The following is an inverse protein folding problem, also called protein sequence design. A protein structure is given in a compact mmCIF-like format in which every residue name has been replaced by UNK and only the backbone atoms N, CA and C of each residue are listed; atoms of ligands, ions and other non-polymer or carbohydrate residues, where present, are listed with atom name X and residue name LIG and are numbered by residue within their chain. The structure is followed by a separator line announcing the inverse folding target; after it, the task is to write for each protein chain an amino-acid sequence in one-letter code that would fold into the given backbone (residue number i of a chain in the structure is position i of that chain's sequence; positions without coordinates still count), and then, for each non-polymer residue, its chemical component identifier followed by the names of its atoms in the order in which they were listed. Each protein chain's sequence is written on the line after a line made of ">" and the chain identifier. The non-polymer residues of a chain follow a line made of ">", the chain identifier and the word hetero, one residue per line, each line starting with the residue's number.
data_IF_701163603439
#
_entry.id   IF_701163603439
#
_cell.length_a   1.000
_cell.length_b   1.000
_cell.length_c   1.000
_cell.angle_alpha   90.00
_cell.angle_beta   90.00
_cell.angle_gamma   90.00
#
_symmetry.space_group_name_H-M   'P 1'
#
loop_
_entity.id
_entity.type
_entity.pdbx_description
1 polymer ?
#
# COMPACT_ATOMS: atom_id res chain seq x y z
N UNK A 1 -24.07 -48.25 -37.92
CA UNK A 1 -23.16 -48.47 -37.19
C UNK A 1 -22.73 -47.43 -37.41
N UNK A 2 -22.37 -45.97 -36.84
CA UNK A 2 -21.58 -44.68 -37.77
C UNK A 2 -21.36 -44.38 -36.22
N UNK A 3 -20.02 -44.39 -36.41
CA UNK A 3 -19.14 -43.71 -35.18
C UNK A 3 -18.88 -42.35 -35.32
N UNK A 4 -19.26 -41.17 -34.54
CA UNK A 4 -18.66 -39.83 -35.16
C UNK A 4 -17.83 -39.68 -33.73
N UNK A 5 -16.51 -39.23 -33.79
CA UNK A 5 -15.66 -38.63 -32.87
C UNK A 5 -15.99 -37.34 -31.73
N UNK A 6 -16.52 -36.98 -30.86
CA UNK A 6 -16.54 -36.24 -30.67
C UNK A 6 -15.20 -34.98 -29.94
N UNK A 7 -15.44 -34.25 -30.49
CA UNK A 7 -14.17 -33.15 -30.11
C UNK A 7 -14.34 -32.50 -28.97
N UNK A 8 -14.05 -32.89 -28.34
CA UNK A 8 -13.84 -32.14 -26.64
C UNK A 8 -12.91 -31.18 -26.87
N UNK A 9 -13.71 -29.52 -27.35
CA UNK A 9 -13.09 -28.28 -27.03
C UNK A 9 -12.45 -27.95 -25.49
N UNK A 10 -11.26 -28.26 -25.11
CA UNK A 10 -11.23 -28.25 -24.17
C UNK A 10 -10.95 -26.00 -23.63
N UNK A 11 -11.79 -25.41 -23.26
CA UNK A 11 -11.92 -23.88 -23.32
C UNK A 11 -11.37 -24.10 -21.82
N UNK A 12 -9.67 -23.74 -21.43
CA UNK A 12 -9.10 -23.67 -20.97
C UNK A 12 -10.06 -21.68 -20.64
N UNK A 13 -10.56 -21.85 -19.46
CA UNK A 13 -11.38 -20.35 -19.00
C UNK A 13 -10.23 -19.73 -18.04
N UNK A 14 -8.92 -19.11 -19.17
CA UNK A 14 -8.22 -18.19 -18.25
C UNK A 14 -8.82 -17.05 -17.68
N UNK A 15 -8.53 -17.53 -16.60
CA UNK A 15 -9.22 -15.74 -15.43
C UNK A 15 -8.84 -14.65 -16.12
N UNK A 16 -9.41 -14.03 -16.67
CA UNK A 16 -8.71 -12.62 -16.95
C UNK A 16 -7.45 -12.28 -15.92
N UNK A 17 -6.80 -12.00 -16.65
CA UNK A 17 -5.06 -11.95 -16.12
C UNK A 17 -5.47 -9.91 -15.38
N UNK A 18 -5.55 -9.80 -13.79
CA UNK A 18 -5.71 -8.45 -13.90
C UNK A 18 -4.83 -7.31 -14.73
N UNK A 19 -5.03 -6.47 -15.69
CA UNK A 19 -4.24 -5.77 -16.09
C UNK A 19 -3.38 -4.70 -15.26
N UNK A 20 -1.64 -5.13 -14.97
CA UNK A 20 -0.92 -4.36 -14.61
C UNK A 20 -0.10 -4.77 -15.43
N UNK A 21 0.77 -3.01 -15.19
CA UNK A 21 1.96 -3.15 -16.29
C UNK A 21 2.95 -3.34 -15.38
N UNK A 22 4.04 -3.98 -16.95
CA UNK A 22 5.05 -4.68 -16.39
C UNK A 22 6.16 -3.98 -14.96
N UNK A 23 6.22 -2.68 -15.72
CA UNK A 23 7.05 -1.34 -14.62
C UNK A 23 6.75 -1.39 -13.65
N UNK A 24 5.39 -1.85 -13.22
CA UNK A 24 4.36 -1.78 -11.41
C UNK A 24 4.62 -3.10 -10.64
N UNK A 25 5.78 -4.19 -11.17
CA UNK A 25 5.66 -5.22 -10.89
C UNK A 25 7.03 -5.94 -10.27
N UNK A 26 6.58 -6.05 -8.99
CA UNK A 26 8.10 -6.00 -8.08
C UNK A 26 7.74 -5.68 -6.90
N UNK A 27 8.91 -5.16 -6.46
CA UNK A 27 9.15 -4.62 -5.00
C UNK A 27 9.59 -3.42 -4.81
N UNK A 28 8.47 -2.61 -4.24
CA UNK A 28 8.60 -0.99 -4.42
C UNK A 28 9.12 -0.46 -2.67
N UNK A 29 10.01 0.20 -2.52
CA UNK A 29 10.15 0.82 -1.01
C UNK A 29 9.63 2.33 -1.32
N UNK A 30 8.67 2.85 0.00
CA UNK A 30 8.43 4.32 -0.25
C UNK A 30 8.92 5.14 0.30
N UNK A 31 9.08 5.91 -0.09
CA UNK A 31 9.01 7.64 -0.06
C UNK A 31 8.70 7.81 1.71
N UNK A 32 9.55 7.79 2.67
CA UNK A 32 9.27 8.05 3.80
C UNK A 32 8.85 9.66 4.48
N UNK A 33 9.44 10.53 3.89
CA UNK A 33 9.15 11.70 4.16
C UNK A 33 7.56 12.14 3.61
N UNK A 34 7.11 11.34 2.37
CA UNK A 34 6.12 11.25 1.56
C UNK A 34 4.84 10.87 2.87
N UNK A 35 5.27 9.73 3.46
CA UNK A 35 4.49 9.02 3.87
C UNK A 35 4.12 9.70 5.51
N UNK A 36 5.22 10.23 6.28
CA UNK A 36 5.09 11.11 7.54
C UNK A 36 4.20 11.78 6.88
N UNK A 37 4.22 12.51 6.00
CA UNK A 37 3.10 13.52 5.88
C UNK A 37 1.52 13.46 5.34
N UNK A 38 1.62 12.66 4.94
CA UNK A 38 0.38 11.72 4.88
C UNK A 38 0.31 11.36 6.50
N UNK A 39 0.48 10.58 6.83
CA UNK A 39 0.58 10.12 8.75
C UNK A 39 0.21 11.19 9.37
N UNK A 40 1.00 12.06 9.05
CA UNK A 40 0.82 13.38 9.90
C UNK A 40 -0.27 14.18 10.12
N UNK A 41 -0.81 14.56 8.67
CA UNK A 41 -2.13 15.23 8.38
C UNK A 41 -3.23 14.41 8.97
N UNK A 42 -3.28 12.89 9.05
CA UNK A 42 -4.47 12.19 9.81
C UNK A 42 -4.05 11.49 11.06
N UNK A 43 -3.42 12.42 11.53
CA UNK A 43 -3.27 12.81 13.51
C UNK A 43 -3.35 13.95 13.44
N UNK A 44 -3.60 15.21 12.84
CA UNK A 44 -4.09 16.68 12.82
C UNK A 44 -2.79 17.09 13.75
N UNK A 45 -1.40 16.21 12.89
CA UNK A 45 0.19 16.95 13.68
C UNK A 45 0.66 16.89 12.23
N UNK A 46 2.22 16.95 12.63
CA UNK A 46 3.13 16.84 11.99
C UNK A 46 3.41 15.02 12.57
N UNK A 47 4.61 14.16 11.29
CA UNK A 47 5.26 13.65 11.31
C UNK A 47 6.27 12.99 10.61
N UNK A 48 7.44 12.72 11.26
CA UNK A 48 8.58 12.63 10.72
C UNK A 48 9.28 11.44 10.98
N UNK A 49 9.63 10.77 9.77
CA UNK A 49 10.81 9.22 9.92
C UNK A 49 11.53 9.13 10.50
N UNK A 50 11.58 8.29 11.42
CA UNK A 50 13.04 8.34 12.35
C UNK A 50 13.81 6.88 12.09
N UNK A 51 13.15 5.62 11.94
CA UNK A 51 13.04 4.45 10.84
C UNK A 51 12.28 3.51 10.86
N UNK A 52 12.47 2.20 10.07
CA UNK A 52 11.86 1.16 9.93
C UNK A 52 12.04 1.41 8.10
N UNK A 53 10.84 0.55 7.54
CA UNK A 53 10.49 0.69 6.11
C UNK A 53 8.97 0.59 5.43
N UNK A 54 8.84 0.67 4.53
CA UNK A 54 7.33 0.20 4.15
C UNK A 54 7.67 -0.37 2.53
N UNK A 55 7.38 -1.42 2.75
CA UNK A 55 7.76 -2.27 1.30
C UNK A 55 6.30 -2.65 0.46
N UNK A 56 6.35 -2.02 -0.67
CA UNK A 56 4.91 -2.84 -1.31
C UNK A 56 4.92 -3.52 -2.88
N UNK A 57 4.85 -4.86 -2.55
CA UNK A 57 4.83 -5.71 -3.52
C UNK A 57 4.21 -6.49 -4.34
N UNK A 58 3.79 -5.96 -5.52
CA UNK A 58 2.73 -6.12 -6.98
C UNK A 58 3.18 -7.37 -7.93
N UNK A 59 1.92 -8.42 -7.96
CA UNK A 59 2.48 -9.66 -8.45
C UNK A 59 1.77 -9.63 -9.78
N UNK A 60 2.06 -10.29 -10.63
CA UNK A 60 1.40 -10.27 -12.18
C UNK A 60 -0.23 -10.69 -12.17
N UNK A 61 -0.63 -11.44 -11.14
CA UNK A 61 -2.07 -11.86 -10.88
C UNK A 61 -2.93 -10.49 -10.31
N UNK A 62 -2.35 -9.66 -9.76
CA UNK A 62 -2.79 -7.83 -9.36
C UNK A 62 -2.92 -8.09 -8.05
N UNK A 63 -2.58 -9.28 -7.30
CA UNK A 63 -2.40 -9.22 -5.96
C UNK A 63 -1.27 -7.67 -5.49
N UNK A 64 -1.85 -6.89 -4.67
CA UNK A 64 -0.26 -6.30 -4.01
C UNK A 64 -0.37 -6.53 -2.26
N UNK A 65 0.84 -6.90 -2.17
CA UNK A 65 0.81 -6.98 -0.59
C UNK A 65 1.76 -5.99 0.21
N UNK A 66 1.52 -4.86 1.03
CA UNK A 66 2.45 -4.05 1.64
C UNK A 66 2.53 -4.34 3.22
N UNK A 67 3.95 -4.21 3.25
CA UNK A 67 4.88 -4.39 4.66
C UNK A 67 5.24 -3.20 5.22
N UNK A 68 5.31 -3.00 6.19
CA UNK A 68 5.25 -2.03 7.58
C UNK A 68 6.37 -2.84 8.62
N UNK A 69 7.43 -1.94 8.56
CA UNK A 69 8.47 -3.11 9.05
C UNK A 69 9.24 -1.81 9.96
N UNK A 70 8.34 -2.18 11.28
CA UNK A 70 8.85 -1.18 12.36
C UNK A 70 9.00 0.25 12.33
N UNK A 71 8.04 1.03 11.41
CA UNK A 71 8.13 2.48 10.69
C UNK A 71 8.20 3.08 12.27
N UNK A 72 9.45 4.04 12.48
CA UNK A 72 8.92 4.99 13.49
C UNK A 72 8.74 6.33 13.01
N UNK A 73 8.00 7.06 13.31
CA UNK A 73 7.60 8.32 13.44
C UNK A 73 7.50 8.98 14.45
N UNK A 74 8.27 9.87 14.66
CA UNK A 74 7.93 11.28 15.65
C UNK A 74 7.16 11.87 15.34
N UNK A 75 6.30 12.22 16.22
CA UNK A 75 4.84 12.73 15.92
C UNK A 75 4.44 14.24 17.11
N UNK A 76 4.16 15.22 16.61
CA UNK A 76 3.87 16.72 16.96
C UNK A 76 2.26 16.72 17.10
N UNK A 77 1.74 16.80 18.09
CA UNK A 77 0.68 17.09 17.77
C UNK A 77 0.06 18.51 18.74
N UNK A 78 -0.35 19.55 18.49
CA UNK A 78 -0.91 20.77 19.38
C UNK A 78 -1.13 20.30 20.49
N UNK A 79 -0.97 20.90 21.91
CA UNK A 79 -0.97 20.51 23.17
C UNK A 79 -0.58 19.08 23.88
N UNK A 80 -0.19 18.01 23.00
CA UNK A 80 0.33 16.93 23.18
C UNK A 80 2.33 16.50 23.08
N UNK A 81 3.03 16.48 24.28
CA UNK A 81 4.27 16.27 24.44
C UNK A 81 4.33 15.27 23.05
N UNK A 82 5.80 15.83 22.42
CA UNK A 82 6.16 14.92 21.33
C UNK A 82 6.46 13.32 21.83
N UNK A 83 5.83 12.49 20.57
CA UNK A 83 5.95 10.67 20.94
C UNK A 83 6.26 10.19 19.70
N UNK A 84 6.81 9.20 20.06
CA UNK A 84 7.76 8.31 18.85
C UNK A 84 6.08 6.81 18.61
N UNK A 85 5.93 6.92 16.91
CA UNK A 85 4.36 5.92 16.65
C UNK A 85 5.25 5.01 16.12
N UNK A 86 5.11 3.78 16.88
CA UNK A 86 6.01 2.73 15.93
C UNK A 86 4.56 1.85 14.91
N UNK A 87 4.95 1.61 14.03
CA UNK A 87 3.62 0.94 13.09
C UNK A 87 4.29 -0.30 12.33
N UNK A 88 3.93 -1.38 12.85
CA UNK A 88 4.75 -2.75 11.81
C UNK A 88 2.96 -3.55 11.63
N UNK A 89 2.98 -4.19 10.50
CA UNK A 89 2.30 -5.07 10.45
C UNK A 89 1.85 -5.15 8.46
N UNK A 90 0.93 -5.38 8.05
CA UNK A 90 0.57 -6.00 6.90
C UNK A 90 -0.78 -5.20 5.90
N UNK A 91 -0.87 -5.11 5.42
CA UNK A 91 -1.91 -4.60 4.06
C UNK A 91 -2.40 -5.40 2.32
N UNK A 92 -2.82 -6.35 2.55
CA UNK A 92 -3.04 -6.94 1.28
C UNK A 92 -4.34 -6.56 0.18
N UNK A 93 -4.33 -6.71 -1.23
CA UNK A 93 -4.96 -6.43 -1.71
C UNK A 93 -5.21 -6.54 -3.07
N UNK A 94 -6.03 -6.49 -4.17
CA UNK A 94 -6.31 -6.10 -5.23
C UNK A 94 -5.70 -5.07 -6.13
N UNK A 95 -4.99 -5.26 -6.99
CA UNK A 95 -4.42 -3.96 -7.57
C UNK A 95 -4.59 -4.23 -8.90
N UNK A 96 -4.88 -2.95 -9.42
CA UNK A 96 -5.03 -2.97 -11.09
C UNK A 96 -4.56 -1.54 -11.33
N UNK A 97 -3.44 -2.07 -12.43
CA UNK A 97 -2.76 -0.71 -13.09
C UNK A 97 -2.48 -0.81 -14.69
N UNK A 98 -3.11 -0.25 -15.41
CA UNK A 98 -3.30 -0.40 -17.01
C UNK A 98 -3.27 1.25 -17.60
N UNK A 99 -2.67 1.40 -18.45
CA UNK A 99 -2.70 2.72 -19.18
C UNK A 99 -2.58 4.11 -18.29
N UNK A 100 -1.44 3.95 -17.27
CA UNK A 100 -1.40 5.18 -16.78
C UNK A 100 -2.70 5.00 -15.68
N UNK A 101 -3.50 4.36 -15.13
CA UNK A 101 -4.34 4.63 -14.35
C UNK A 101 -4.20 3.48 -13.58
N UNK A 102 -4.58 3.46 -11.94
CA UNK A 102 -4.46 2.47 -10.65
C UNK A 102 -5.65 2.69 -10.13
N UNK A 103 -5.82 1.31 -9.63
CA UNK A 103 -7.11 1.14 -8.23
C UNK A 103 -6.61 0.23 -7.48
N UNK A 104 -6.63 0.32 -6.06
CA UNK A 104 -6.25 -0.71 -5.14
C UNK A 104 -7.25 -1.24 -4.45
N UNK A 105 -8.09 -2.25 -3.66
CA UNK A 105 -9.12 -2.54 -3.12
C UNK A 105 -8.46 -3.54 -1.69
N UNK A 106 -8.35 -3.16 -0.53
CA UNK A 106 -7.60 -4.01 0.43
C UNK A 106 -8.25 -4.90 0.94
N UNK A 107 -8.20 -6.07 1.20
CA UNK A 107 -8.96 -7.34 1.26
C UNK A 107 -8.40 -7.68 2.93
N UNK A 108 -6.80 -7.73 3.40
CA UNK A 108 -6.48 -8.06 4.50
C UNK A 108 -5.91 -6.63 5.05
N UNK A 109 -6.01 -6.35 6.33
CA UNK A 109 -5.67 -5.10 7.21
C UNK A 109 -5.23 -5.36 8.30
N UNK A 110 -3.68 -5.59 8.85
CA UNK A 110 -3.83 -5.93 10.07
C UNK A 110 -1.88 -4.79 10.45
N UNK A 111 -2.59 -3.52 10.08
CA UNK A 111 -1.34 -2.57 10.86
C UNK A 111 -1.78 -2.12 12.45
N UNK A 112 -0.97 -2.03 13.09
CA UNK A 112 -0.64 -1.93 14.90
C UNK A 112 -0.45 -1.02 15.04
N UNK A 113 -0.67 0.26 15.44
CA UNK A 113 0.22 1.33 15.54
C UNK A 113 0.33 1.60 17.44
N UNK A 114 1.63 1.54 17.31
CA UNK A 114 1.78 1.85 19.07
C UNK A 114 2.48 2.88 19.53
N UNK A 115 2.59 3.27 20.62
CA UNK A 115 3.52 4.99 20.76
C UNK A 115 3.74 4.49 22.70
N UNK A 116 4.56 5.32 22.95
CA UNK A 116 4.82 5.59 23.95
C UNK A 116 4.60 6.71 24.73
N UNK A 117 3.57 6.97 25.62
CA UNK A 117 3.16 8.46 25.75
C UNK A 117 3.38 8.22 27.58
N UNK A 118 4.04 8.66 28.60
CA UNK A 118 4.46 9.25 29.55
C UNK A 118 4.82 7.68 30.14
N UNK A 119 5.05 6.44 29.41
CA UNK A 119 5.71 5.63 30.24
C UNK A 119 4.61 4.54 29.98
N UNK A 120 3.32 4.66 29.18
CA UNK A 120 2.30 3.81 29.06
C UNK A 120 2.68 3.15 27.36
N UNK A 121 2.73 2.12 27.35
CA UNK A 121 2.38 2.19 25.87
C UNK A 121 0.42 2.26 25.17
N UNK A 122 0.31 2.42 23.99
CA UNK A 122 -1.13 2.91 23.73
C UNK A 122 -0.96 2.37 22.29
N UNK A 123 -1.52 1.30 22.36
CA UNK A 123 -2.20 0.53 20.82
C UNK A 123 -3.18 2.04 20.13
N UNK A 124 -2.59 2.00 19.55
CA UNK A 124 -3.42 2.88 18.06
C UNK A 124 -3.98 1.80 16.89
N UNK A 125 -5.10 1.55 16.96
CA UNK A 125 -5.69 0.37 15.83
C UNK A 125 -5.38 1.55 14.60
N UNK A 126 -5.52 0.85 13.47
CA UNK A 126 -5.56 1.11 12.09
C UNK A 126 -6.54 0.20 11.28
N UNK A 127 -7.61 0.62 10.65
CA UNK A 127 -8.24 -0.27 9.81
C UNK A 127 -8.11 0.58 8.33
N UNK A 128 -8.79 -0.36 7.51
CA UNK A 128 -8.23 -0.39 6.02
C UNK A 128 -9.75 1.37 5.55
N UNK A 129 -10.84 1.37 6.64
CA UNK A 129 -11.46 2.47 6.00
C UNK A 129 -11.07 3.89 6.52
N UNK A 130 -9.98 3.88 7.36
CA UNK A 130 -9.28 5.03 8.02
C UNK A 130 -7.62 5.21 7.58
N UNK A 131 -7.15 3.95 7.63
CA UNK A 131 -5.26 4.00 7.94
C UNK A 131 -5.14 4.07 6.59
N UNK A 132 -3.54 4.66 6.60
CA UNK A 132 -3.09 4.29 5.31
C UNK A 132 -2.74 2.80 5.32
N UNK A 133 -2.93 2.72 3.31
CA UNK A 133 -2.88 1.58 2.71
C UNK A 133 -4.35 0.53 2.75
N UNK A 134 -5.51 1.59 3.11
CA UNK A 134 -6.31 1.09 2.97
C UNK A 134 -7.03 1.18 1.51
N UNK A 135 -6.56 1.39 0.24
CA UNK A 135 -6.98 1.23 -0.81
C UNK A 135 -6.97 2.63 -1.74
N UNK A 136 -7.07 3.35 -2.64
CA UNK A 136 -7.58 4.43 -3.53
C UNK A 136 -7.50 4.30 -4.82
N UNK A 137 -7.52 4.96 -5.75
CA UNK A 137 -7.41 5.04 -7.31
C UNK A 137 -6.89 6.74 -7.51
N UNK A 138 -6.61 6.22 -9.14
CA UNK A 138 -5.63 7.41 -9.70
C UNK A 138 -4.82 7.11 -10.69
N UNK A 139 -3.86 7.97 -11.21
CA UNK A 139 -3.08 7.74 -11.95
C UNK A 139 -1.53 7.54 -11.92
N UNK A 140 -0.65 6.99 -12.46
CA UNK A 140 0.17 6.75 -12.07
C UNK A 140 1.43 6.69 -13.22
N UNK A 141 3.01 6.82 -12.82
CA UNK A 141 3.67 7.05 -13.42
C UNK A 141 5.08 5.58 -13.32
N UNK A 142 5.83 5.25 -13.87
CA UNK A 142 6.57 3.58 -13.48
C UNK A 142 7.52 4.17 -14.57
N UNK A 143 8.66 3.79 -14.06
CA UNK A 143 10.14 3.20 -14.88
C UNK A 143 10.97 2.46 -14.19
N UNK A 144 11.96 1.49 -14.45
CA UNK A 144 12.52 0.71 -14.11
C UNK A 144 12.94 0.84 -12.17
N UNK A 145 12.86 2.08 -11.49
CA UNK A 145 13.88 2.85 -10.48
C UNK A 145 12.74 3.04 -10.00
N UNK A 146 11.75 3.79 -10.58
CA UNK A 146 10.89 4.94 -9.63
C UNK A 146 8.92 4.43 -9.84
N UNK A 147 8.61 4.64 -9.53
CA UNK A 147 6.96 4.55 -9.10
C UNK A 147 6.02 5.76 -8.17
N UNK A 148 5.37 6.53 -8.76
CA UNK A 148 4.84 8.04 -8.89
C UNK A 148 3.35 7.47 -9.02
N UNK A 149 2.74 7.84 -7.82
CA UNK A 149 0.80 8.23 -8.10
C UNK A 149 0.39 9.26 -7.50
N UNK A 150 -0.26 9.63 -8.60
CA UNK A 150 -1.41 10.80 -7.79
C UNK A 150 -2.66 10.27 -7.79
N UNK A 151 -3.15 10.87 -6.06
CA UNK A 151 -4.41 10.12 -5.75
C UNK A 151 -5.38 11.06 -6.58
N UNK A 152 -6.69 10.62 -7.10
CA UNK A 152 -7.79 11.41 -7.24
C UNK A 152 -8.53 12.05 -5.64
N UNK A 153 -8.30 11.15 -4.88
CA UNK A 153 -8.80 10.66 -3.42
C UNK A 153 -8.16 12.22 -2.75
N UNK A 154 -8.84 13.08 -2.02
CA UNK A 154 -8.31 14.23 -0.94
C UNK A 154 -7.57 13.59 0.16
N UNK A 155 -8.32 12.62 0.42
CA UNK A 155 -7.68 11.70 1.66
C UNK A 155 -6.56 10.96 0.81
N UNK A 156 -5.60 11.10 0.52
CA UNK A 156 -4.43 9.97 0.08
C UNK A 156 -3.82 9.41 1.13
N UNK A 157 -3.88 7.76 0.66
CA UNK A 157 -3.44 6.86 1.76
C UNK A 157 -2.77 6.30 0.92
N UNK A 158 -1.92 6.05 -0.15
CA UNK A 158 -0.59 5.67 -0.71
C UNK A 158 0.40 7.13 -0.42
N UNK A 159 1.59 6.55 -0.55
CA UNK A 159 3.11 7.47 -0.39
C UNK A 159 3.19 7.94 -2.30
N UNK A 160 2.84 9.03 -2.94
CA UNK A 160 3.09 9.52 -4.23
C UNK A 160 3.72 9.14 -4.52
N UNK A 161 5.20 8.61 -3.92
CA UNK A 161 6.79 8.36 -4.58
C UNK A 161 7.35 6.85 -3.82
N UNK A 162 7.52 5.99 -4.38
CA UNK A 162 8.49 4.89 -4.49
C UNK A 162 9.65 4.46 -5.07
N UNK A 163 10.68 4.07 -4.84
CA UNK A 163 11.49 3.24 -5.29
C UNK A 163 11.83 1.98 -5.23
N UNK A 164 12.15 1.19 -6.32
CA UNK A 164 12.54 0.38 -6.78
C UNK A 164 13.75 -0.42 -5.67
N UNK A 165 12.81 -1.49 -4.82
CA UNK A 165 13.71 -2.42 -3.49
C UNK A 165 14.85 -3.35 -3.93
N UNK A 166 16.09 -3.23 -3.61
CA UNK A 166 17.24 -3.83 -4.49
C UNK A 166 16.94 -5.73 -4.25
#
# INVERSE_FOLDING_TARGET
>A
MRNLPAICAAILLGTPALAVDDCLLGTWEADLDALSQIMGRQMNGTATPVGGNVLMTITPDGMANMVVNDLVLNVVVPNVPPMDVSVSGVSSGVFVGEAGDWSVVTATYTLVGSANVMGQTMTIPFDSATGVFGGGAGSYTCDSSVLAFTSTSTDERIPPRWSRAG
#
